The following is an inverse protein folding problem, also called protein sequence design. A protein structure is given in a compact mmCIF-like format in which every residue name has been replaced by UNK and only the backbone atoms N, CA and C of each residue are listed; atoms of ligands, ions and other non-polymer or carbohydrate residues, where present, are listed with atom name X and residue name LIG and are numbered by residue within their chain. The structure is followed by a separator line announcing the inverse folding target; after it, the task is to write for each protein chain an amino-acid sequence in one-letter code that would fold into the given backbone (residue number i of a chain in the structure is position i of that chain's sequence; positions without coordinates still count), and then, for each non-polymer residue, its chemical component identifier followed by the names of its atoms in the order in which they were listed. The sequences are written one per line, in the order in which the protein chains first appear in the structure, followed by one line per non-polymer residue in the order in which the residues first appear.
data_IF_224292299820
#
_entry.id   IF_224292299820
#
_cell.length_a   1.000
_cell.length_b   1.000
_cell.length_c   1.000
_cell.angle_alpha   90.00
_cell.angle_beta   90.00
_cell.angle_gamma   90.00
#
_symmetry.space_group_name_H-M   'P 1'
#
loop_
_entity.id
_entity.type
_entity.pdbx_description
1 polymer ?
#
# COMPACT_ATOMS: atom_id res chain seq x y z
N UNK A 1 -31.10 -16.91 -21.39
CA UNK A 1 -29.86 -16.40 -22.10
C UNK A 1 -29.38 -15.16 -21.41
N UNK A 2 -30.00 -13.62 -20.33
CA UNK A 2 -29.12 -13.12 -20.02
C UNK A 2 -28.31 -13.80 -18.35
N UNK A 3 -28.91 -14.80 -18.21
CA UNK A 3 -28.37 -15.58 -16.96
C UNK A 3 -26.88 -16.45 -17.37
N UNK A 4 -27.24 -16.52 -18.71
CA UNK A 4 -26.12 -17.75 -18.95
C UNK A 4 -24.28 -16.54 -19.48
N UNK A 5 -25.42 -15.62 -19.96
CA UNK A 5 -23.93 -14.28 -20.14
C UNK A 5 -23.31 -13.78 -18.76
N UNK A 6 -24.27 -13.30 -17.82
CA UNK A 6 -23.59 -12.97 -16.37
C UNK A 6 -22.24 -14.00 -16.51
N UNK A 7 -22.91 -15.98 -16.15
CA UNK A 7 -21.88 -16.65 -15.56
C UNK A 7 -20.83 -16.67 -17.09
N UNK A 8 -21.04 -16.31 -18.62
CA UNK A 8 -19.73 -16.18 -19.15
C UNK A 8 -19.18 -15.52 -18.62
N UNK A 9 -19.39 -14.59 -18.62
CA UNK A 9 -18.68 -13.24 -18.03
C UNK A 9 -17.73 -13.22 -16.99
N UNK A 10 -18.34 -13.93 -15.82
CA UNK A 10 -17.87 -14.13 -14.65
C UNK A 10 -16.57 -15.46 -14.95
N UNK A 11 -16.77 -15.99 -15.87
CA UNK A 11 -15.83 -17.33 -15.97
C UNK A 11 -14.68 -16.83 -17.24
N UNK A 12 -14.85 -15.82 -18.33
CA UNK A 12 -13.98 -14.81 -18.49
C UNK A 12 -12.85 -14.35 -17.73
N UNK A 13 -13.52 -14.26 -16.69
CA UNK A 13 -12.27 -13.57 -15.15
C UNK A 13 -11.17 -14.98 -14.83
N UNK A 14 -11.68 -15.57 -15.43
CA UNK A 14 -11.03 -17.54 -15.31
C UNK A 14 -9.75 -17.39 -15.84
N UNK A 15 -8.89 -16.54 -16.21
CA UNK A 15 -7.25 -15.88 -16.54
C UNK A 15 -7.25 -15.56 -14.95
N UNK A 16 -6.49 -16.39 -14.14
CA UNK A 16 -6.40 -15.98 -12.69
C UNK A 16 -5.06 -14.85 -12.89
N UNK A 17 -5.21 -13.74 -13.22
CA UNK A 17 -4.17 -13.03 -13.15
C UNK A 17 -3.84 -12.51 -11.66
N UNK A 18 -3.55 -13.53 -11.03
CA UNK A 18 -3.29 -13.51 -9.80
C UNK A 18 -1.95 -12.14 -9.84
N UNK A 19 -2.46 -10.94 -9.10
CA UNK A 19 -1.56 -9.87 -8.88
C UNK A 19 -0.49 -10.18 -7.91
N UNK A 20 0.42 -9.96 -7.96
CA UNK A 20 1.57 -9.15 -7.33
C UNK A 20 1.05 -7.53 -7.18
N UNK A 21 2.30 -7.26 -6.13
CA UNK A 21 1.97 -5.25 -6.05
C UNK A 21 2.77 -4.58 -7.28
N UNK A 22 3.41 -5.01 -7.87
CA UNK A 22 3.45 -4.36 -8.85
C UNK A 22 2.32 -4.65 -10.20
N UNK A 23 1.41 -5.39 -10.23
CA UNK A 23 0.01 -5.03 -10.84
C UNK A 23 -0.60 -4.43 -10.32
N UNK A 24 -0.68 -4.36 -9.11
CA UNK A 24 -1.43 -3.28 -8.12
C UNK A 24 -1.22 -2.16 -8.67
N UNK A 25 -0.17 -2.15 -8.03
CA UNK A 25 1.09 -0.65 -8.53
C UNK A 25 0.45 -0.12 -9.74
N UNK A 26 0.60 -0.63 -10.74
CA UNK A 26 0.27 -0.43 -12.49
C UNK A 26 -0.96 -0.05 -12.48
N UNK A 27 -2.30 -0.16 -11.74
CA UNK A 27 -3.52 -0.27 -11.68
C UNK A 27 -3.86 0.58 -10.86
N UNK A 28 -3.44 1.51 -10.09
CA UNK A 28 -3.65 3.23 -9.39
C UNK A 28 -3.34 2.17 -7.78
N UNK A 29 -3.04 1.23 -7.56
CA UNK A 29 -2.48 1.11 -5.93
C UNK A 29 -3.31 0.43 -4.67
N UNK A 30 -4.56 0.44 -4.83
CA UNK A 30 -5.52 -0.12 -4.38
C UNK A 30 -6.09 -1.64 -4.15
N UNK A 31 -5.18 -2.87 -3.88
CA UNK A 31 -5.61 -4.21 -3.75
C UNK A 31 -6.90 -4.28 -3.58
N UNK A 32 -7.42 -3.56 -2.71
CA UNK A 32 -8.78 -3.97 -2.33
C UNK A 32 -10.02 -3.59 -3.63
N UNK A 33 -9.99 -3.25 -4.46
CA UNK A 33 -10.57 -3.31 -6.11
C UNK A 33 -10.69 -4.62 -6.60
N UNK A 34 -9.65 -5.25 -6.72
CA UNK A 34 -9.45 -6.52 -7.08
C UNK A 34 -9.67 -7.60 -6.17
N UNK A 35 -10.87 -8.37 -5.58
CA UNK A 35 -10.80 -9.11 -4.60
C UNK A 35 -10.66 -10.24 -5.05
N UNK A 36 -10.37 -11.16 -5.82
CA UNK A 36 -9.22 -12.72 -5.81
C UNK A 36 -7.83 -12.12 -6.09
N UNK A 37 -7.26 -10.94 -6.00
CA UNK A 37 -5.45 -10.61 -5.85
C UNK A 37 -4.84 -10.63 -4.92
N UNK A 38 -4.07 -11.59 -4.91
CA UNK A 38 -3.30 -12.18 -4.11
C UNK A 38 -2.58 -10.94 -2.44
N UNK A 39 -2.44 -9.59 -2.97
CA UNK A 39 -2.11 -8.49 -2.85
C UNK A 39 -3.04 -8.47 -1.43
N UNK A 40 -4.35 -8.63 -1.42
CA UNK A 40 -5.79 -8.63 -0.60
C UNK A 40 -5.10 -9.18 0.72
N UNK A 41 -4.61 -10.28 0.85
CA UNK A 41 -4.13 -11.11 1.91
C UNK A 41 -3.67 -10.04 3.05
N UNK A 42 -3.21 -9.55 3.13
CA UNK A 42 -2.48 -8.58 4.36
C UNK A 42 -3.63 -7.66 4.62
N UNK A 43 -4.88 -6.91 3.57
CA UNK A 43 -5.86 -6.56 4.32
C UNK A 43 -6.91 -7.41 4.48
N UNK A 44 -7.42 -8.20 4.30
CA UNK A 44 -8.26 -9.68 4.47
C UNK A 44 -7.53 -10.87 4.40
N UNK A 45 -6.96 -11.26 5.56
CA UNK A 45 -6.57 -12.58 5.45
C UNK A 45 -6.73 -14.18 5.34
N UNK A 46 -8.42 -14.30 4.91
CA UNK A 46 -8.88 -15.55 4.48
C UNK A 46 -8.35 -15.52 3.32
N UNK A 47 -8.47 -14.45 2.53
CA UNK A 47 -7.68 -15.05 1.02
C UNK A 47 -6.61 -15.39 1.03
N UNK A 48 -5.71 -15.93 1.66
CA UNK A 48 -4.91 -17.35 1.94
C UNK A 48 -5.57 -18.83 1.46
N UNK A 49 -6.80 -19.04 1.91
CA UNK A 49 -7.66 -19.96 1.97
C UNK A 49 -7.58 -20.39 0.30
N UNK A 50 -7.56 -19.35 -0.79
CA UNK A 50 -7.83 -19.15 -1.86
C UNK A 50 -6.56 -19.27 -2.97
N UNK A 51 -5.11 -19.52 -2.06
CA UNK A 51 -3.88 -19.24 -2.70
C UNK A 51 -3.61 -20.24 -2.74
N UNK A 52 -2.65 -20.89 -3.80
CA UNK A 52 -1.67 -21.87 -4.35
C UNK A 52 -0.86 -21.74 -5.21
N UNK A 53 0.33 -21.22 -4.56
CA UNK A 53 1.82 -19.98 -5.17
C UNK A 53 2.69 -20.38 -4.56
N UNK A 54 4.24 -19.57 -5.59
CA UNK A 54 5.20 -19.29 -5.50
C UNK A 54 5.67 -17.60 -5.96
N UNK A 55 5.46 -17.03 -5.30
CA UNK A 55 5.86 -15.39 -5.57
C UNK A 55 7.25 -14.80 -5.18
N UNK A 56 8.08 -14.05 -5.96
CA UNK A 56 9.01 -13.77 -5.59
C UNK A 56 9.28 -12.68 -6.40
N UNK A 57 9.11 -11.35 -6.05
CA UNK A 57 8.91 -9.91 -6.13
C UNK A 57 10.73 -9.62 -5.92
N UNK A 58 11.07 -8.46 -6.77
CA UNK A 58 12.13 -7.65 -6.73
C UNK A 58 12.91 -8.06 -7.83
N UNK A 59 12.63 -9.15 -8.51
CA UNK A 59 13.64 -9.30 -9.67
C UNK A 59 13.92 -8.64 -10.41
N UNK A 60 15.36 -8.83 -10.33
CA UNK A 60 16.26 -7.52 -11.22
C UNK A 60 16.58 -6.23 -10.43
N UNK A 61 16.42 -6.43 -8.85
CA UNK A 61 16.84 -5.58 -7.90
C UNK A 61 17.73 -6.28 -7.05
N UNK A 62 18.43 -5.49 -5.73
CA UNK A 62 19.44 -6.05 -5.05
C UNK A 62 18.00 -6.61 -3.61
N UNK A 63 17.22 -5.87 -3.65
CA UNK A 63 16.38 -6.46 -2.63
C UNK A 63 14.83 -7.02 -2.90
N UNK A 64 14.32 -8.58 -2.62
CA UNK A 64 13.46 -8.56 -3.35
C UNK A 64 12.27 -9.91 -1.94
N UNK A 65 11.43 -10.03 -2.39
CA UNK A 65 10.37 -10.44 -1.36
C UNK A 65 10.16 -12.16 -1.90
N UNK A 66 10.10 -13.22 -0.99
CA UNK A 66 9.75 -14.48 -1.80
C UNK A 66 8.87 -14.71 -0.93
N UNK A 67 7.05 -15.31 -1.13
CA UNK A 67 6.27 -15.42 -0.89
C UNK A 67 5.63 -17.26 -1.43
N UNK A 68 5.51 -17.94 -0.98
CA UNK A 68 5.14 -19.46 -0.70
C UNK A 68 3.72 -19.65 -0.03
N UNK A 69 2.52 -20.13 -0.76
CA UNK A 69 1.55 -20.94 -0.15
C UNK A 69 0.99 -22.10 -0.49
N UNK A 70 0.57 -22.83 0.53
CA UNK A 70 0.36 -24.04 -0.81
C UNK A 70 -0.65 -24.50 0.24
N UNK A 71 -1.81 -25.65 0.14
CA UNK A 71 -2.19 -26.22 1.04
C UNK A 71 -4.20 -26.62 0.51
N UNK A 72 -4.73 -27.85 0.35
CA UNK A 72 -6.11 -27.86 0.30
C UNK A 72 -7.24 -27.24 1.41
N UNK A 73 -7.98 -28.22 2.46
CA UNK A 73 -8.67 -27.98 3.64
C UNK A 73 -7.68 -26.77 4.05
N UNK A 74 -6.46 -27.20 4.35
CA UNK A 74 -5.90 -25.92 5.47
C UNK A 74 -4.47 -25.46 4.83
N UNK A 75 -4.19 -24.36 4.10
CA UNK A 75 -3.72 -23.49 3.88
C UNK A 75 -2.20 -22.94 4.91
N UNK A 76 -0.93 -22.97 4.62
CA UNK A 76 -0.34 -22.60 5.10
C UNK A 76 0.52 -21.59 4.08
N UNK A 77 1.20 -20.51 4.49
CA UNK A 77 1.63 -19.87 3.80
C UNK A 77 2.99 -18.90 4.15
N UNK A 78 4.62 -19.00 3.54
CA UNK A 78 5.52 -18.47 4.34
C UNK A 78 5.90 -16.95 3.61
N UNK A 79 6.47 -15.82 4.18
CA UNK A 79 7.13 -15.18 3.31
C UNK A 79 8.32 -14.53 3.79
N UNK A 80 9.27 -14.09 2.88
CA UNK A 80 10.36 -13.90 3.12
C UNK A 80 10.90 -12.39 2.56
N UNK A 81 11.59 -11.50 3.47
CA UNK A 81 12.04 -10.37 3.04
C UNK A 81 13.36 -9.93 2.98
N UNK A 82 13.84 -9.79 1.89
CA UNK A 82 15.13 -9.61 1.70
C UNK A 82 15.64 -8.32 1.67
N UNK A 83 14.94 -7.19 2.08
CA UNK A 83 15.21 -6.00 2.84
C UNK A 83 16.53 -5.86 3.11
N UNK A 84 17.46 -5.08 2.69
CA UNK A 84 19.03 -4.77 2.86
C UNK A 84 19.10 -3.45 4.47
N UNK A 85 17.73 -3.27 4.60
CA UNK A 85 17.65 -2.52 5.14
C UNK A 85 17.55 -2.17 6.78
N UNK A 86 17.75 -1.05 7.50
CA UNK A 86 17.81 -1.82 9.06
C UNK A 86 16.27 -2.27 9.74
N UNK A 87 15.78 -2.16 9.11
CA UNK A 87 14.04 -1.66 9.65
C UNK A 87 12.94 -3.23 9.27
N UNK A 88 13.91 -4.33 8.51
CA UNK A 88 12.58 -5.17 8.04
C UNK A 88 13.20 -6.43 8.13
N UNK A 89 13.66 -6.80 9.42
CA UNK A 89 14.15 -8.18 9.35
C UNK A 89 13.17 -9.56 9.98
N UNK A 90 12.35 -9.33 9.23
CA UNK A 90 11.25 -10.19 9.44
C UNK A 90 11.74 -12.02 9.94
N UNK A 91 11.85 -12.13 11.42
CA UNK A 91 12.51 -13.69 11.71
C UNK A 91 11.54 -14.55 11.08
N UNK A 92 10.33 -14.28 11.15
CA UNK A 92 9.47 -15.52 10.59
C UNK A 92 7.94 -14.70 10.09
N UNK A 93 7.73 -15.05 8.64
CA UNK A 93 6.15 -14.51 8.25
C UNK A 93 5.48 -16.18 7.96
N UNK A 94 3.96 -16.11 8.61
CA UNK A 94 3.58 -16.85 8.40
C UNK A 94 2.51 -16.43 8.26
N UNK A 95 1.64 -17.46 7.24
CA UNK A 95 0.03 -17.34 7.08
C UNK A 95 -0.71 -18.65 6.71
N UNK A 96 -1.73 -18.96 7.35
CA UNK A 96 -2.49 -20.12 7.86
C UNK A 96 -3.88 -19.75 7.94
N UNK A 97 -4.53 -20.53 6.62
CA UNK A 97 -6.10 -20.98 6.92
C UNK A 97 -6.79 -22.06 6.63
N UNK A 98 -8.17 -22.34 7.30
CA UNK A 98 -8.91 -23.76 7.01
C UNK A 98 -9.86 -23.90 6.40
N UNK A 99 -9.84 -22.96 4.75
CA UNK A 99 -11.15 -22.71 4.09
C UNK A 99 -12.37 -21.71 4.53
N UNK A 100 -12.46 -21.39 6.21
CA UNK A 100 -13.46 -20.51 6.68
C UNK A 100 -12.64 -19.13 7.23
N UNK A 101 -11.29 -19.54 8.38
CA UNK A 101 -10.71 -18.19 8.22
C UNK A 101 -9.59 -18.24 7.72
N UNK A 102 -8.92 -16.99 8.24
CA UNK A 102 -7.23 -17.23 7.24
C UNK A 102 -6.08 -15.92 9.00
N UNK A 103 -5.53 -15.98 9.05
CA UNK A 103 -4.88 -15.50 9.83
C UNK A 103 -3.15 -15.49 9.70
N UNK A 104 -2.58 -14.19 9.57
CA UNK A 104 -0.85 -13.69 9.21
C UNK A 104 -0.61 -13.64 11.13
N UNK A 105 0.40 -14.08 10.68
CA UNK A 105 1.77 -13.55 11.81
C UNK A 105 3.43 -13.14 11.28
N UNK A 106 3.38 -12.31 11.66
CA UNK A 106 4.79 -11.56 11.45
C UNK A 106 5.55 -11.70 13.02
N UNK A 107 6.98 -12.03 12.90
CA UNK A 107 7.78 -11.30 13.88
C UNK A 107 9.03 -10.89 13.02
N UNK A 108 9.36 -9.82 13.79
CA UNK A 108 10.83 -9.00 13.13
C UNK A 108 11.59 -9.20 14.10
N UNK A 109 12.99 -9.45 14.11
CA UNK A 109 13.64 -8.70 15.22
C UNK A 109 15.02 -8.82 14.34
N UNK A 110 15.83 -7.27 14.92
CA UNK A 110 17.04 -7.59 14.81
C UNK A 110 18.07 -6.95 15.99
N UNK A 111 19.19 -7.41 15.67
CA UNK A 111 20.18 -6.32 16.63
C UNK A 111 21.29 -6.35 16.26
N UNK A 112 22.09 -5.56 16.48
CA UNK A 112 23.65 -4.84 15.57
C UNK A 112 24.35 -4.30 16.79
N UNK A 113 25.53 -5.02 16.96
CA UNK A 113 26.75 -4.30 17.98
C UNK A 113 27.67 -4.30 16.99
N UNK A 114 28.56 -2.53 16.90
CA UNK A 114 29.50 -2.47 16.09
C UNK A 114 30.85 -3.21 17.55
N UNK A 115 30.98 -3.86 18.56
CA UNK A 115 32.12 -4.57 19.68
C UNK A 115 32.84 -3.14 19.71
N UNK A 116 32.99 -1.66 19.97
CA UNK A 116 33.22 -0.79 20.01
C UNK A 116 33.07 -0.37 21.64
N UNK A 117 33.63 0.24 22.26
CA UNK A 117 33.84 0.71 24.10
C UNK A 117 33.50 2.52 23.68
N UNK A 118 32.79 2.84 24.18
CA UNK A 118 32.32 4.43 24.58
C UNK A 118 31.39 4.89 23.82
N UNK A 119 31.59 6.47 23.08
CA UNK A 119 30.58 6.98 22.55
C UNK A 119 31.02 6.73 20.75
N UNK A 120 31.66 6.09 20.90
CA UNK A 120 31.98 5.04 19.64
C UNK A 120 31.07 3.70 19.45
N UNK A 121 30.68 3.54 20.66
CA UNK A 121 29.72 2.32 20.53
C UNK A 121 28.55 2.02 19.94
N UNK A 122 27.88 1.36 19.08
CA UNK A 122 26.54 1.51 18.48
C UNK A 122 25.91 0.12 18.53
N UNK A 123 25.04 0.18 19.89
CA UNK A 123 24.42 -1.14 19.76
C UNK A 123 22.99 -0.61 19.48
N UNK A 124 22.38 -1.63 18.66
CA UNK A 124 21.06 -1.39 18.28
C UNK A 124 20.06 -2.37 17.95
N UNK A 125 18.85 -3.20 18.57
CA UNK A 125 17.83 -3.58 18.37
C UNK A 125 16.73 -3.10 18.43
N UNK A 126 15.77 -3.99 17.84
CA UNK A 126 14.48 -4.12 17.68
C UNK A 126 13.31 -5.18 17.84
N UNK A 127 12.22 -5.24 17.59
CA UNK A 127 11.34 -6.40 17.84
C UNK A 127 9.99 -5.66 17.40
N UNK A 128 9.48 -6.47 16.14
CA UNK A 128 8.12 -6.51 15.84
C UNK A 128 7.33 -7.16 15.83
N UNK A 129 5.76 -7.09 16.22
CA UNK A 129 4.82 -8.33 16.10
C UNK A 129 3.57 -7.75 15.12
N UNK A 130 3.42 -8.74 14.25
CA UNK A 130 2.28 -8.13 13.74
C UNK A 130 1.47 -9.73 13.38
N UNK A 131 0.07 -9.64 13.91
CA UNK A 131 -1.34 -10.29 13.38
C UNK A 131 -2.68 -9.69 12.58
N UNK A 132 -2.90 -10.37 11.58
CA UNK A 132 -3.98 -10.63 11.09
C UNK A 132 -4.91 -11.58 11.15
N UNK A 133 -5.78 -11.33 10.91
CA UNK A 133 -7.25 -12.22 11.23
C UNK A 133 -8.25 -12.00 10.22
N UNK A 134 -9.01 -12.95 9.36
CA UNK A 134 -9.88 -12.71 8.35
C UNK A 134 -10.82 -13.47 8.49
N UNK A 135 -12.32 -13.40 7.87
CA UNK A 135 -12.99 -14.36 7.61
C UNK A 135 -14.12 -13.40 6.64
N UNK A 136 -14.97 -14.73 5.57
CA UNK A 136 -16.11 -13.87 5.09
C UNK A 136 -17.26 -14.34 6.27
N UNK A 137 -18.06 -13.55 6.39
CA UNK A 137 -19.06 -13.18 6.51
C UNK A 137 -20.45 -12.99 5.57
N UNK A 138 -22.15 -13.51 6.00
CA UNK A 138 -22.99 -12.77 5.37
C UNK A 138 -23.38 -11.49 4.95
N UNK A 139 -22.30 -10.66 5.48
CA UNK A 139 -22.66 -9.48 5.33
C UNK A 139 -21.22 -8.59 4.33
N UNK A 140 -20.35 -9.39 4.00
CA UNK A 140 -19.06 -8.88 3.83
C UNK A 140 -17.57 -9.63 3.81
N UNK A 141 -16.93 -9.63 3.77
CA UNK A 141 -15.52 -9.99 4.13
C UNK A 141 -15.09 -9.24 5.02
N UNK A 142 -14.36 -9.33 5.70
CA UNK A 142 -13.44 -8.60 7.16
C UNK A 142 -12.12 -9.38 7.16
N UNK A 143 -11.52 -7.99 7.76
CA UNK A 143 -10.19 -8.05 7.90
C UNK A 143 -9.84 -7.65 9.12
N UNK A 144 -8.75 -7.85 9.90
CA UNK A 144 -8.36 -7.19 11.02
C UNK A 144 -6.84 -7.43 10.99
N UNK A 145 -6.25 -6.25 11.72
CA UNK A 145 -4.72 -6.21 12.07
C UNK A 145 -4.42 -5.53 13.21
N UNK A 146 -3.23 -6.25 13.73
CA UNK A 146 -2.82 -5.40 14.77
C UNK A 146 -0.93 -5.55 14.96
N UNK A 147 -0.61 -4.86 15.49
CA UNK A 147 1.01 -4.90 15.30
C UNK A 147 1.22 -3.99 16.39
N UNK A 148 2.69 -4.24 16.72
CA UNK A 148 3.35 -3.38 17.72
C UNK A 148 4.87 -2.96 17.14
N UNK A 149 5.63 -2.30 17.46
CA UNK A 149 7.20 -2.16 17.04
C UNK A 149 7.70 -2.14 18.52
N UNK A 150 8.98 -1.63 18.92
CA UNK A 150 10.02 -1.24 19.33
C UNK A 150 11.32 -1.42 18.96
N UNK A 151 12.16 -0.22 19.69
CA UNK A 151 13.40 0.05 18.90
C UNK A 151 14.13 0.33 20.61
N UNK A 152 15.85 -0.20 20.17
CA UNK A 152 16.74 -0.07 21.27
C UNK A 152 18.11 0.52 21.27
N UNK A 153 18.57 1.58 21.04
CA UNK A 153 20.43 2.01 20.51
C UNK A 153 21.33 1.81 21.66
N UNK A 154 20.76 1.15 22.47
CA UNK A 154 21.18 0.83 24.01
C UNK A 154 21.82 1.86 25.03
N UNK A 155 20.95 3.18 24.56
CA UNK A 155 21.54 4.29 25.44
C UNK A 155 19.93 4.52 26.91
N UNK A 156 20.86 5.61 27.59
CA UNK A 156 20.00 5.46 28.52
C UNK A 156 18.59 6.83 28.05
N UNK A 157 18.57 7.48 26.87
CA UNK A 157 17.68 7.76 25.66
C UNK A 157 16.10 6.59 25.64
N UNK A 158 14.96 7.99 25.78
CA UNK A 158 14.16 7.40 25.08
C UNK A 158 13.95 6.93 24.02
N UNK A 159 13.41 5.83 23.68
CA UNK A 159 13.39 4.87 22.73
C UNK A 159 11.45 4.59 21.80
N UNK A 160 12.07 4.90 20.73
CA UNK A 160 10.59 4.42 19.76
C UNK A 160 9.95 2.97 19.89
N UNK A 161 8.91 3.12 20.39
CA UNK A 161 7.75 2.47 20.28
C UNK A 161 6.03 2.29 19.59
N UNK A 162 6.04 1.31 19.30
CA UNK A 162 4.65 2.07 18.04
C UNK A 162 3.50 0.59 18.35
N UNK A 163 2.42 1.13 17.87
CA UNK A 163 0.96 0.11 17.88
C UNK A 163 0.32 0.55 17.15
N UNK A 164 -0.24 -0.25 16.28
CA UNK A 164 -1.18 -0.21 15.36
C UNK A 164 -2.50 -1.14 14.86
N UNK A 165 -3.35 -0.58 14.69
CA UNK A 165 -4.32 -1.43 14.71
C UNK A 165 -5.05 -0.84 12.99
N UNK A 166 -5.81 -1.87 12.35
CA UNK A 166 -6.11 -2.21 11.01
C UNK A 166 -7.92 -2.61 11.02
N UNK A 167 -8.81 -2.43 10.35
CA UNK A 167 -9.92 -2.96 10.14
C UNK A 167 -10.26 -2.56 8.53
N UNK A 168 -10.37 -3.88 7.86
CA UNK A 168 -10.93 -3.54 6.46
C UNK A 168 -12.55 -4.25 6.25
N UNK A 169 -13.30 -4.03 5.69
CA UNK A 169 -14.85 -4.56 5.25
C UNK A 169 -14.39 -4.12 3.72
N UNK A 170 -15.11 -5.64 3.29
CA UNK A 170 -15.14 -5.31 1.73
C UNK A 170 -16.69 -6.50 1.25
N UNK A 171 -17.72 -5.88 0.63
CA UNK A 171 -18.89 -6.38 0.80
C UNK A 171 -19.48 -5.87 -0.48
N UNK A 172 -20.82 -6.65 -1.43
CA UNK A 172 -21.18 -6.02 -2.10
C UNK A 172 -22.57 -4.58 -1.49
N UNK A 173 -22.42 -4.08 -2.70
CA UNK A 173 -23.26 -2.92 -2.59
C UNK A 173 -24.05 -1.83 -3.48
N UNK A 174 -25.17 -1.96 -3.95
CA UNK A 174 -25.99 -1.34 -4.59
C UNK A 174 -26.20 -0.34 -4.65
N UNK A 175 -25.40 0.67 -5.25
CA UNK A 175 -25.53 2.10 -5.09
C UNK A 175 -25.05 3.05 -6.50
N UNK A 176 -26.06 3.70 -6.69
CA UNK A 176 -25.99 4.15 -8.29
C UNK A 176 -25.04 3.15 -9.66
N UNK A 177 -24.22 3.31 -9.97
CA UNK A 177 -23.09 2.46 -10.58
C UNK A 177 -22.12 1.70 -10.33
N UNK A 178 -22.31 1.38 -8.51
CA UNK A 178 -21.28 1.01 -7.89
C UNK A 178 -21.97 -0.31 -7.30
N UNK A 179 -21.37 -1.52 -7.45
CA UNK A 179 -21.84 -3.27 -6.96
C UNK A 179 -21.16 -3.44 -5.89
N UNK A 180 -20.10 -2.73 -5.24
CA UNK A 180 -18.99 -2.93 -4.00
C UNK A 180 -18.67 -1.99 -3.23
N UNK A 181 -18.31 -2.02 -1.81
CA UNK A 181 -17.97 -1.14 -1.20
C UNK A 181 -16.61 -1.73 -0.38
N UNK A 182 -15.54 -1.00 -0.47
CA UNK A 182 -14.69 -1.20 0.51
C UNK A 182 -14.35 -0.51 1.59
N UNK A 183 -14.11 -0.46 2.85
CA UNK A 183 -14.04 -0.17 3.96
C UNK A 183 -12.40 0.09 4.51
N UNK A 184 -11.48 0.99 4.68
CA UNK A 184 -10.84 1.05 5.30
C UNK A 184 -10.29 1.44 6.88
N UNK A 185 -10.21 1.61 7.72
CA UNK A 185 -9.67 1.71 8.94
C UNK A 185 -8.18 1.55 9.63
N UNK A 186 -7.71 2.74 9.39
CA UNK A 186 -6.12 2.58 10.45
C UNK A 186 -5.87 3.32 11.24
N UNK A 187 -5.29 2.63 12.75
CA UNK A 187 -4.49 3.87 13.40
C UNK A 187 -3.32 3.00 13.62
N UNK A 188 -2.17 3.87 13.98
CA UNK A 188 -0.85 3.63 14.44
C UNK A 188 -0.76 4.86 15.40
N UNK A 189 0.12 4.63 15.88
CA UNK A 189 0.61 5.39 17.06
C UNK A 189 2.31 4.98 17.61
N UNK A 190 2.86 6.26 17.49
CA UNK A 190 4.47 6.03 18.21
C UNK A 190 4.55 6.86 19.20
N UNK A 191 5.47 6.50 20.06
CA UNK A 191 5.63 7.02 21.25
C UNK A 191 7.41 6.72 21.70
N UNK A 192 7.91 7.84 21.83
CA UNK A 192 9.48 8.50 22.50
C UNK A 192 9.42 9.47 23.32
N UNK A 193 9.56 8.70 24.95
CA UNK A 193 9.23 9.76 25.77
C UNK A 193 8.38 10.34 25.87
N UNK A 194 8.07 11.46 26.74
CA UNK A 194 6.78 12.44 26.29
C UNK A 194 6.27 12.48 24.64
N UNK A 195 6.86 12.62 23.58
CA UNK A 195 6.87 12.43 22.38
C UNK A 195 5.77 11.45 22.20
N UNK A 196 4.66 11.83 21.56
CA UNK A 196 3.24 10.49 20.93
C UNK A 196 3.17 10.80 19.68
N UNK A 197 3.12 10.85 18.33
CA UNK A 197 3.06 10.32 17.38
C UNK A 197 1.43 9.82 16.89
N UNK A 198 0.37 10.07 16.74
CA UNK A 198 -1.25 9.49 16.50
C UNK A 198 -1.64 9.74 14.98
N UNK A 199 -1.27 8.42 13.87
CA UNK A 199 -1.85 8.61 12.68
C UNK A 199 -3.57 7.82 12.58
N UNK A 200 -4.38 8.31 12.60
CA UNK A 200 -5.68 7.97 11.92
C UNK A 200 -6.10 7.73 10.21
N UNK A 201 -6.30 6.89 9.53
CA UNK A 201 -6.90 6.56 8.13
C UNK A 201 -8.26 6.05 8.50
N UNK A 202 -9.61 6.54 7.87
CA UNK A 202 -11.00 6.16 7.16
C UNK A 202 -10.51 6.40 5.97
N UNK A 203 -11.25 5.18 5.04
CA UNK A 203 -12.11 5.46 3.82
C UNK A 203 -12.88 4.43 3.44
N UNK A 204 -13.74 4.69 2.71
CA UNK A 204 -14.97 4.49 2.43
C UNK A 204 -14.91 4.99 0.81
N UNK A 205 -14.56 3.80 0.08
CA UNK A 205 -14.80 3.78 -1.69
C UNK A 205 -16.00 2.82 -1.94
N UNK A 206 -16.75 3.12 -3.00
CA UNK A 206 -17.39 2.55 -3.86
C UNK A 206 -16.71 1.99 -5.12
N UNK A 207 -17.41 0.84 -5.94
CA UNK A 207 -16.16 0.27 -6.88
C UNK A 207 -17.20 -1.05 -8.12
N UNK A 208 -16.68 -0.88 -9.14
CA UNK A 208 -17.31 -1.23 -9.95
C UNK A 208 -16.42 -1.81 -11.24
N UNK A 209 -16.62 -3.18 -11.79
CA UNK A 209 -16.37 -3.43 -12.95
C UNK A 209 -16.84 -2.46 -14.01
N UNK A 210 -16.42 -2.42 -15.03
CA UNK A 210 -16.70 -1.46 -15.93
C UNK A 210 -17.25 -2.42 -17.47
N UNK A 211 -18.18 -2.43 -18.00
CA UNK A 211 -18.88 -3.52 -19.21
C UNK A 211 -17.95 -2.38 -20.30
N UNK A 212 -16.42 -3.35 -20.39
CA UNK A 212 -15.33 -2.88 -21.62
C UNK A 212 -15.42 -4.31 -22.83
N UNK A 213 -14.43 -3.66 -24.31
CA UNK A 213 -15.11 -5.03 -25.04
C UNK A 213 -14.13 -6.39 -24.71
N UNK A 214 -14.00 -7.19 -25.40
CA UNK A 214 -13.53 -8.43 -25.30
C UNK A 214 -12.28 -8.33 -25.40
N UNK A 215 -11.29 -8.72 -24.34
CA UNK A 215 -9.79 -8.66 -23.86
C UNK A 215 -9.68 -7.36 -23.15
N UNK A 216 -10.62 -6.88 -22.16
CA UNK A 216 -10.22 -5.84 -21.49
C UNK A 216 -11.00 -5.32 -20.39
N UNK A 217 -10.51 -5.61 -19.34
CA UNK A 217 -10.99 -5.43 -17.96
C UNK A 217 -10.94 -3.89 -17.13
N UNK A 218 -11.73 -3.70 -16.92
CA UNK A 218 -11.61 -1.98 -16.17
C UNK A 218 -12.50 -1.97 -14.69
N UNK A 219 -11.69 -1.34 -13.69
CA UNK A 219 -12.57 -1.29 -12.60
C UNK A 219 -12.04 0.53 -12.63
N UNK A 220 -13.80 0.90 -11.58
CA UNK A 220 -13.70 2.00 -11.53
C UNK A 220 -14.12 2.04 -10.18
N UNK A 221 -13.65 3.10 -8.88
CA UNK A 221 -13.96 3.24 -7.92
C UNK A 221 -13.83 4.58 -7.63
N UNK A 222 -14.93 5.13 -6.81
CA UNK A 222 -15.35 6.64 -6.45
C UNK A 222 -15.33 6.53 -4.49
N UNK A 223 -14.59 6.98 -4.20
CA UNK A 223 -15.04 6.94 -2.66
C UNK A 223 -14.47 8.51 -1.68
N UNK A 224 -14.31 8.44 -0.25
CA UNK A 224 -14.24 9.29 0.85
C UNK A 224 -12.68 8.99 1.20
N UNK A 225 -12.15 9.79 1.55
CA UNK A 225 -10.83 9.82 2.49
C UNK A 225 -11.14 10.50 3.51
N UNK A 226 -10.09 9.84 5.04
CA UNK A 226 -10.20 10.83 5.78
C UNK A 226 -8.58 10.26 6.70
N UNK A 227 -8.07 11.52 6.69
CA UNK A 227 -6.41 11.19 7.55
C UNK A 227 -6.28 12.48 8.61
N UNK A 228 -6.21 11.88 9.84
CA UNK A 228 -6.03 12.94 10.99
C UNK A 228 -4.05 12.10 11.40
N UNK A 229 -3.99 13.46 11.22
CA UNK A 229 -2.59 13.33 11.96
C UNK A 229 -2.50 13.79 13.46
N UNK A 230 -1.88 13.65 14.71
CA UNK A 230 -1.79 14.10 16.22
C UNK A 230 -0.21 14.16 16.49
N UNK A 231 0.71 14.99 17.21
CA UNK A 231 1.90 14.58 17.37
C UNK A 231 2.00 15.24 18.44
N UNK A 232 2.18 15.27 19.28
CA UNK A 232 3.00 15.90 20.35
C UNK A 232 4.44 15.61 20.90
N UNK A 233 4.92 16.97 20.68
CA UNK A 233 6.15 17.38 20.85
C UNK A 233 7.21 17.13 22.54
N UNK A 234 6.51 16.60 23.02
CA UNK A 234 6.33 16.14 24.74
C UNK A 234 7.07 17.68 25.23
N UNK A 235 7.89 17.85 26.26
CA UNK A 235 7.91 18.82 27.46
C UNK A 235 8.82 19.75 26.52
N UNK A 236 8.58 20.96 25.77
CA UNK A 236 8.62 22.07 25.24
C UNK A 236 9.19 22.09 23.62
N UNK A 237 8.50 21.10 22.50
CA UNK A 237 8.30 21.50 21.72
C UNK A 237 6.67 21.78 21.32
N UNK A 238 6.34 22.80 19.77
CA UNK A 238 5.21 22.69 19.88
C UNK A 238 3.94 21.14 19.10
N UNK A 239 2.87 21.23 19.79
CA UNK A 239 1.82 20.35 19.52
C UNK A 239 1.37 20.75 17.96
N UNK A 240 1.39 19.40 17.04
CA UNK A 240 0.86 19.60 15.73
C UNK A 240 -0.60 18.47 16.17
N UNK A 241 -1.97 19.07 14.95
CA UNK A 241 -2.70 18.43 14.83
C UNK A 241 -2.97 18.56 13.16
N UNK A 242 -3.43 17.48 12.35
CA UNK A 242 -4.03 17.86 11.15
C UNK A 242 -5.00 17.29 10.95
N UNK A 243 -5.98 17.46 9.97
CA UNK A 243 -6.86 16.29 9.36
C UNK A 243 -7.03 16.95 7.82
N UNK A 244 -7.42 15.90 7.33
CA UNK A 244 -7.33 15.56 5.51
C UNK A 244 -8.74 15.06 5.14
N UNK A 245 -10.13 15.65 4.57
CA UNK A 245 -10.52 15.08 4.27
C UNK A 245 -10.59 14.71 2.57
N UNK A 246 -10.93 13.74 1.98
CA UNK A 246 -10.55 13.85 0.56
C UNK A 246 -12.27 13.04 -0.47
N UNK A 247 -12.94 14.25 -1.21
CA UNK A 247 -14.10 13.51 -1.92
C UNK A 247 -13.89 14.12 -3.06
N UNK A 248 -13.92 13.73 -4.97
CA UNK A 248 -13.58 12.18 -4.34
C UNK A 248 -12.35 11.98 -4.64
N UNK A 249 -12.19 10.80 -3.74
CA UNK A 249 -10.57 9.92 -4.43
C UNK A 249 -11.22 8.81 -5.21
N UNK A 250 -10.79 8.92 -6.24
CA UNK A 250 -10.88 8.29 -7.56
C UNK A 250 -9.86 7.11 -7.77
N UNK A 251 -10.05 6.16 -8.55
CA UNK A 251 -9.01 4.96 -9.21
C UNK A 251 -9.90 4.31 -10.16
N UNK A 252 -9.02 4.31 -11.30
CA UNK A 252 -9.24 4.10 -12.61
C UNK A 252 -8.06 3.02 -13.07
N UNK A 253 -8.74 1.55 -12.87
CA UNK A 253 -7.29 0.50 -13.72
C UNK A 253 -7.88 -0.20 -14.71
N UNK A 254 -7.21 -0.17 -15.40
CA UNK A 254 -7.53 -1.10 -17.43
C UNK A 254 -6.53 -2.19 -17.22
N UNK A 255 -6.53 -3.30 -17.37
CA UNK A 255 -6.16 -4.12 -18.32
C UNK A 255 -6.88 -4.64 -19.50
N UNK A 256 -5.72 -4.63 -20.55
CA UNK A 256 -5.92 -4.87 -21.99
C UNK A 256 -4.92 -6.25 -22.62
N UNK A 257 -5.70 -7.26 -22.87
CA UNK A 257 -4.74 -8.67 -23.77
C UNK A 257 -4.37 -7.65 -24.81
N UNK A 258 -3.08 -7.55 -25.24
CA UNK A 258 -2.20 -7.55 -26.40
C UNK A 258 -2.31 -8.50 -27.37
N UNK A 259 -1.94 -9.52 -26.63
CA UNK A 259 -1.83 -11.20 -27.16
C UNK A 259 -2.58 -11.99 -26.00
N UNK A 260 -2.39 -13.33 -26.11
CA UNK A 260 -2.84 -14.70 -25.46
C UNK A 260 -2.00 -14.94 -24.68
N UNK A 261 -0.95 -14.13 -24.23
CA UNK A 261 0.47 -14.12 -23.29
C UNK A 261 0.86 -12.73 -23.00
N UNK A 262 0.48 -11.75 -23.61
CA UNK A 262 0.51 -10.24 -22.72
C UNK A 262 -0.35 -9.20 -22.77
N UNK A 263 -0.38 -8.45 -21.50
CA UNK A 263 -1.29 -7.68 -21.06
C UNK A 263 -0.58 -6.38 -20.89
N UNK A 264 -1.54 -5.37 -20.96
CA UNK A 264 -1.05 -3.75 -21.00
C UNK A 264 -1.87 -3.32 -19.81
N UNK A 265 -1.59 -2.56 -18.42
CA UNK A 265 -2.09 -2.30 -17.60
C UNK A 265 -1.99 -0.83 -17.64
N UNK A 266 -3.25 0.19 -17.51
CA UNK A 266 -2.71 1.66 -17.03
C UNK A 266 -3.85 1.82 -15.59
N UNK A 267 -3.38 2.73 -14.78
CA UNK A 267 -4.03 3.06 -13.55
C UNK A 267 -3.77 4.35 -13.59
N UNK A 268 -5.37 4.87 -12.86
CA UNK A 268 -5.03 6.41 -12.78
C UNK A 268 -5.66 6.56 -11.33
N UNK A 269 -5.25 7.05 -10.43
CA UNK A 269 -5.16 8.02 -8.81
C UNK A 269 -5.71 9.25 -9.30
N UNK A 270 -6.62 9.83 -8.65
CA UNK A 270 -7.35 10.90 -8.59
C UNK A 270 -7.94 11.02 -7.14
N UNK A 271 -7.27 11.83 -5.91
CA UNK A 271 -7.91 12.59 -4.86
C UNK A 271 -7.83 14.06 -4.79
N UNK A 272 -9.29 14.91 -4.46
CA UNK A 272 -9.32 15.71 -4.37
C UNK A 272 -9.45 16.47 -2.61
N UNK A 273 -8.57 17.03 -2.21
CA UNK A 273 -8.73 17.36 -0.79
C UNK A 273 -10.08 18.66 -0.79
N UNK A 274 -11.13 18.08 -0.04
CA UNK A 274 -12.62 18.58 0.13
C UNK A 274 -11.61 19.54 1.56
N UNK A 275 -11.77 19.29 2.21
CA UNK A 275 -11.31 20.41 3.29
C UNK A 275 -9.97 19.39 4.18
N UNK A 276 -8.79 20.53 4.53
CA UNK A 276 -7.67 20.24 5.18
C UNK A 276 -7.78 21.29 6.71
N UNK A 277 -7.07 20.65 7.36
CA UNK A 277 -6.47 22.01 8.36
C UNK A 277 -5.13 20.86 9.04
N UNK A 278 -4.34 22.12 9.83
CA UNK A 278 -3.13 22.01 10.45
C UNK A 278 -3.00 23.33 11.24
N UNK A 279 -2.36 22.41 12.23
CA UNK A 279 -1.77 23.56 13.38
C UNK A 279 -3.66 24.16 14.43
N UNK A 280 -3.06 25.00 14.86
CA UNK A 280 -4.17 25.64 15.44
C UNK A 280 -5.11 26.48 14.83
N UNK A 281 -4.55 26.63 13.56
CA UNK A 281 -4.91 28.31 12.81
C UNK A 281 -5.53 28.02 11.37
N UNK A 282 -5.08 26.93 10.55
CA UNK A 282 -5.40 27.15 9.43
C UNK A 282 -6.15 26.16 8.79
N UNK A 283 -7.37 26.06 7.77
CA UNK A 283 -8.18 25.53 7.00
C UNK A 283 -7.63 25.63 5.38
N UNK A 284 -7.57 24.48 4.64
CA UNK A 284 -7.14 24.64 3.65
C UNK A 284 -8.71 23.47 2.50
N UNK A 285 -8.26 23.85 1.22
CA UNK A 285 -9.20 23.07 0.06
C UNK A 285 -8.29 23.10 -0.97
N UNK A 286 -8.15 21.86 -1.41
CA UNK A 286 -7.42 21.55 -3.03
C UNK A 286 -5.79 21.33 -2.84
N UNK A 287 -5.38 21.66 -3.95
CA UNK A 287 -3.92 21.96 -3.77
C UNK A 287 -3.61 22.76 -2.87
N UNK A 288 -2.91 21.84 -1.76
CA UNK A 288 -2.42 22.95 -0.71
C UNK A 288 -0.62 22.86 -0.94
N UNK A 289 0.12 23.98 -1.62
CA UNK A 289 1.50 23.71 -1.69
C UNK A 289 1.78 24.30 -0.20
N UNK A 290 2.53 23.77 0.75
CA UNK A 290 2.96 24.83 2.17
C UNK A 290 3.92 25.55 1.25
N UNK A 291 3.09 26.79 1.73
CA UNK A 291 4.18 28.14 1.29
C UNK A 291 5.14 28.11 2.07
N UNK A 292 6.36 27.78 2.17
CA UNK A 292 7.35 28.33 3.35
C UNK A 292 7.37 29.78 3.01
N UNK A 293 6.87 29.67 4.79
CA UNK A 293 6.63 31.39 4.80
C UNK A 293 5.72 32.66 4.78
N UNK A 294 4.38 32.30 5.78
CA UNK A 294 3.08 33.66 5.64
C UNK A 294 4.79 34.77 6.30
N UNK A 295 5.29 35.27 5.43
CA UNK A 295 5.86 37.22 5.80
C UNK A 295 4.91 37.94 4.72
N UNK A 296 3.97 38.67 6.05
CA UNK A 296 3.48 39.45 5.54
C UNK A 296 4.29 40.87 5.20
N UNK A 297 4.55 40.68 3.83
CA UNK A 297 5.33 41.81 3.23
C UNK A 297 4.65 42.82 2.73
N UNK A 298 3.87 43.30 3.99
CA UNK A 298 2.99 44.96 4.36
C UNK A 298 3.37 46.13 5.50
N UNK A 299 4.40 45.29 6.25
CA UNK A 299 4.47 46.33 7.69
C UNK A 299 6.10 46.59 7.84
N UNK A 300 6.82 46.20 6.87
CA UNK A 300 8.17 46.62 7.10
C UNK A 300 9.05 46.69 8.01
N UNK A 301 8.72 45.91 9.24
CA UNK A 301 9.54 45.69 10.52
C UNK A 301 10.19 44.53 10.23
N UNK A 302 11.98 44.52 10.41
CA UNK A 302 12.60 43.45 10.47
C UNK A 302 12.46 43.17 11.98
N UNK A 303 11.98 41.67 11.92
CA UNK A 303 12.19 40.73 13.60
C UNK A 303 13.29 40.40 13.76
N UNK A 304 14.25 40.36 14.53
CA UNK A 304 15.27 39.12 14.74
C UNK A 304 14.94 38.29 15.51
N UNK A 305 15.40 36.83 15.20
CA UNK A 305 14.88 35.71 16.12
C UNK A 305 14.10 34.94 15.66
N UNK A 306 13.84 33.64 15.22
CA UNK A 306 14.61 32.78 15.57
C UNK A 306 14.94 31.58 14.54
N UNK A 307 16.49 31.03 14.98
CA UNK A 307 16.30 29.90 14.21
C UNK A 307 15.47 28.81 13.40
N UNK A 308 15.43 28.86 12.14
CA UNK A 308 14.42 27.83 11.76
C UNK A 308 14.52 26.49 12.13
N UNK A 309 14.12 25.77 12.83
CA UNK A 309 13.81 24.53 13.28
C UNK A 309 13.97 23.64 12.06
N UNK A 310 14.61 22.82 12.13
CA UNK A 310 14.93 21.43 10.83
C UNK A 310 13.44 20.32 11.22
N UNK A 311 12.70 21.40 11.53
CA UNK A 311 11.49 20.18 11.85
C UNK A 311 10.73 19.61 10.60
N UNK A 312 10.89 18.05 10.02
CA UNK A 312 10.44 17.68 9.17
C UNK A 312 8.92 18.01 8.78
N UNK A 313 8.77 18.55 7.59
CA UNK A 313 7.20 18.77 7.29
C UNK A 313 6.71 18.02 6.98
N UNK A 314 5.47 18.07 8.43
CA UNK A 314 4.28 16.52 8.02
C UNK A 314 3.62 16.92 6.63
N UNK A 315 4.11 15.67 6.13
CA UNK A 315 3.49 15.39 4.54
C UNK A 315 1.90 15.73 4.69
N UNK A 316 1.39 16.63 4.05
CA UNK A 316 -0.06 17.09 4.22
C UNK A 316 -0.37 16.40 2.91
N UNK A 317 -1.75 15.43 2.92
CA UNK A 317 -2.74 15.23 2.23
C UNK A 317 -3.09 16.53 1.25
N UNK A 318 -2.60 16.43 -0.10
CA UNK A 318 -2.30 17.50 -0.94
C UNK A 318 -3.50 16.95 -1.80
N UNK A 319 -4.67 17.56 -3.09
CA UNK A 319 -5.27 17.13 -4.14
C UNK A 319 -3.82 16.29 -5.10
N UNK A 320 -4.12 15.09 -5.41
CA UNK A 320 -3.30 14.40 -6.63
C UNK A 320 -3.64 13.87 -7.82
N UNK A 321 -3.06 13.93 -8.39
CA UNK A 321 -3.09 13.16 -9.88
C UNK A 321 -2.11 12.26 -10.36
N UNK A 322 -2.08 10.82 -10.17
CA UNK A 322 -1.35 10.57 -10.76
C UNK A 322 -1.68 8.71 -11.56
N UNK A 323 -0.58 8.44 -12.72
CA UNK A 323 -0.87 7.66 -13.19
C UNK A 323 0.17 6.37 -13.64
N UNK A 324 -0.31 5.22 -13.82
CA UNK A 324 0.65 4.20 -13.77
C UNK A 324 0.47 3.29 -15.01
N UNK A 325 1.49 2.68 -15.54
CA UNK A 325 1.68 1.64 -16.37
C UNK A 325 2.28 0.43 -16.06
N UNK A 326 1.76 -1.02 -16.88
CA UNK A 326 2.57 -1.84 -16.41
C UNK A 326 2.35 -2.96 -17.31
N UNK A 327 3.02 -4.15 -17.52
CA UNK A 327 2.91 -5.15 -18.58
C UNK A 327 3.13 -5.76 -17.73
N UNK A 328 2.16 -7.19 -18.65
CA UNK A 328 2.02 -8.44 -18.17
C UNK A 328 2.46 -9.40 -18.66
N UNK A 329 2.95 -10.58 -18.18
CA UNK A 329 3.50 -12.08 -19.55
C UNK A 329 3.17 -12.98 -18.84
N UNK A 330 2.08 -13.86 -19.58
CA UNK A 330 1.85 -15.04 -19.23
C UNK A 330 2.83 -16.03 -20.19
N UNK A 331 3.25 -17.31 -19.31
CA UNK A 331 4.61 -17.82 -20.00
C UNK A 331 3.80 -19.54 -20.05
N UNK A 332 2.55 -19.39 -19.34
CA UNK A 332 1.93 -21.09 -18.54
C UNK A 332 2.16 -20.98 -17.50
N UNK A 333 3.33 -21.36 -17.45
CA UNK A 333 3.86 -22.07 -16.08
C UNK A 333 4.00 -20.64 -15.14
N UNK A 334 4.38 -19.69 -15.41
CA UNK A 334 4.31 -18.42 -14.45
C UNK A 334 3.83 -17.48 -15.17
N UNK A 335 4.04 -16.39 -14.32
CA UNK A 335 3.38 -15.05 -14.97
C UNK A 335 4.67 -13.99 -14.43
N UNK A 336 4.76 -12.95 -15.20
CA UNK A 336 5.98 -12.01 -15.24
C UNK A 336 5.03 -10.60 -14.84
N UNK A 337 4.84 -9.51 -14.40
CA UNK A 337 4.43 -8.23 -14.09
C UNK A 337 5.05 -7.12 -13.79
N UNK A 338 5.06 -6.45 -14.10
CA UNK A 338 6.34 -5.37 -14.36
C UNK A 338 5.63 -4.03 -14.19
N UNK A 339 5.80 -2.64 -13.03
CA UNK A 339 5.30 -1.55 -13.12
C UNK A 339 6.54 -0.66 -14.33
N UNK A 340 6.16 0.20 -15.12
CA UNK A 340 7.18 0.93 -16.18
C UNK A 340 7.80 2.28 -15.45
N UNK A 341 8.60 2.10 -14.73
CA UNK A 341 9.50 3.24 -14.20
C UNK A 341 9.55 4.70 -15.41
N UNK A 342 8.93 4.71 -16.80
CA UNK A 342 9.04 5.69 -17.71
C UNK A 342 8.01 5.67 -18.94
N UNK A 343 7.72 6.41 -18.71
CA UNK A 343 6.94 6.22 -20.18
C UNK A 343 7.86 6.45 -21.41
N UNK A 344 8.85 6.57 -21.44
CA UNK A 344 9.88 6.68 -22.79
C UNK A 344 9.79 5.59 -23.78
N UNK A 345 9.04 4.68 -23.16
CA UNK A 345 8.25 3.26 -24.07
C UNK A 345 7.70 3.58 -24.97
N UNK A 346 6.95 4.32 -24.75
CA UNK A 346 5.39 5.28 -25.77
C UNK A 346 6.15 5.79 -26.74
N UNK A 347 7.16 6.39 -26.45
CA UNK A 347 7.49 7.47 -27.57
C UNK A 347 8.55 6.63 -28.31
N UNK A 348 9.64 6.03 -28.07
CA UNK A 348 10.45 5.55 -28.85
C UNK A 348 9.72 3.40 -28.43
N UNK A 349 9.23 3.23 -29.14
CA UNK A 349 9.00 1.33 -28.49
C UNK A 349 9.37 0.56 -29.54
N UNK A 350 10.28 0.93 -30.44
CA UNK A 350 11.40 -0.02 -30.88
C UNK A 350 12.53 -0.34 -30.66
N UNK A 351 13.25 1.16 -29.64
CA UNK A 351 14.09 1.22 -29.03
C UNK A 351 14.38 0.10 -27.87
N UNK A 352 13.65 0.06 -26.99
CA UNK A 352 12.62 -0.56 -26.06
C UNK A 352 12.97 -2.42 -26.48
N UNK A 353 12.02 -2.48 -27.52
CA UNK A 353 12.32 -3.66 -28.03
C UNK A 353 13.17 -4.43 -28.49
N UNK A 354 14.06 -3.65 -29.35
CA UNK A 354 15.21 -3.87 -29.70
C UNK A 354 16.45 -4.15 -28.37
N UNK A 355 16.21 -3.86 -27.33
CA UNK A 355 17.26 -3.66 -26.34
C UNK A 355 17.58 -2.52 -26.66
N UNK A 356 17.69 -1.45 -27.07
CA UNK A 356 18.68 0.01 -27.21
C UNK A 356 18.36 0.75 -26.28
N UNK A 357 17.63 0.87 -25.63
CA UNK A 357 17.19 2.05 -24.46
C UNK A 357 18.29 1.63 -23.27
N UNK A 358 18.62 2.86 -23.12
CA UNK A 358 19.57 3.70 -22.27
C UNK A 358 18.84 3.62 -20.55
N UNK A 359 17.95 3.48 -20.15
CA UNK A 359 17.14 3.58 -19.08
C UNK A 359 16.43 2.21 -19.05
N UNK A 360 16.27 1.25 -18.18
CA UNK A 360 15.38 0.34 -17.66
C UNK A 360 13.92 0.99 -17.66
N UNK A 361 13.31 -0.44 -18.38
CA UNK A 361 11.82 -0.20 -18.11
C UNK A 361 11.44 -0.14 -16.95
N UNK A 362 11.97 -1.00 -15.73
CA UNK A 362 11.34 -1.16 -14.55
C UNK A 362 12.28 -1.36 -13.87
N UNK A 363 12.06 -0.98 -12.69
CA UNK A 363 13.49 -0.98 -11.39
C UNK A 363 12.84 -2.71 -10.87
N UNK A 364 12.09 -3.68 -10.69
CA UNK A 364 11.83 -4.84 -10.59
C UNK A 364 10.85 -5.83 -11.68
N UNK A 365 10.78 -7.18 -11.48
CA UNK A 365 9.43 -7.44 -11.72
C UNK A 365 9.22 -8.82 -10.64
N UNK A 366 7.58 -9.01 -10.70
CA UNK A 366 7.59 -9.91 -10.06
C UNK A 366 7.31 -11.03 -10.83
N UNK A 367 7.49 -12.51 -10.47
CA UNK A 367 7.12 -13.78 -11.00
C UNK A 367 6.42 -14.35 -9.73
N UNK A 368 5.55 -15.04 -10.44
CA UNK A 368 4.38 -16.04 -9.94
C UNK A 368 4.15 -17.51 -10.89
N UNK A 369 4.12 -18.25 -9.50
CA UNK A 369 3.83 -19.69 -10.09
C UNK A 369 3.12 -19.98 -9.46
N UNK A 370 1.72 -20.77 -10.05
CA UNK A 370 0.59 -21.36 -9.75
C UNK A 370 1.18 -23.19 -9.82
N UNK A 371 0.12 -23.99 -8.91
CA UNK A 371 0.10 -25.35 -8.98
C UNK A 371 -1.17 -25.70 -8.71
#
# INVERSE_FOLDING_TARGET
MKFVKTITLLMTFCVMAFGNNDRINALGGNAGFWPEDDANVTAFPAMVNNLDMVQVTGAGSANGTATVVWGDETTWGFKFDGASDMDSNDWFNLMWGNGTYGATFSLGMKSTDNGLDGDLNSTYSNMGLGIGFGMNMDFGEIGVNFSTGSEDDGTDADQPSSMGLAFNLRRAQDVWLFDNMLVGFSMENEATGDMIDNDMGLSVDLFTSLPVGDGVDATFAMGFGYHANTFNAGAGGDDLTSSTITLPAVNLGVEADVTDWATVRFGVGHSYVLAGTSRDESTWMGSYTPTEGYVDASSGEWVEGEAQNNETPMTMDVSNFDWNFGLGFDYGSFTLDMVLNNTDLFNDPVRYVTGRNDRALSSSATLTWNF
#
